data_IF_644271693778
#
_entry.id   IF_644271693778
#
_cell.length_a   1.000
_cell.length_b   1.000
_cell.length_c   1.000
_cell.angle_alpha   90.00
_cell.angle_beta   90.00
_cell.angle_gamma   90.00
#
_symmetry.space_group_name_H-M   'P 1'
#
loop_
_entity.id
_entity.type
_entity.pdbx_description
1 polymer ?
#
# COMPACT_ATOMS: atom_id res chain seq x y z
N UNK A 1 -3.92 1.58 14.74
CA UNK A 1 -5.18 0.64 14.61
C UNK A 1 -4.69 -0.36 15.44
N UNK A 2 -5.22 -1.27 15.95
CA UNK A 2 -4.95 -2.87 16.85
C UNK A 2 -4.96 -3.51 15.25
N UNK A 3 -3.56 -4.49 15.70
CA UNK A 3 -3.12 -5.10 14.40
C UNK A 3 -2.50 -4.93 13.00
N UNK A 4 -2.69 -3.30 12.98
CA UNK A 4 -2.54 -2.93 12.01
C UNK A 4 -0.95 -2.88 11.35
N UNK A 5 0.14 -2.70 10.43
CA UNK A 5 1.32 -2.48 10.48
C UNK A 5 1.19 -1.06 10.81
N UNK A 6 2.81 -1.32 11.57
CA UNK A 6 3.45 0.00 11.84
C UNK A 6 4.57 0.45 11.01
N UNK A 7 4.06 1.65 10.11
CA UNK A 7 5.19 1.82 9.34
C UNK A 7 6.77 2.31 9.74
N UNK A 8 7.75 1.75 9.44
CA UNK A 8 9.03 2.10 9.91
C UNK A 8 10.11 2.65 8.90
N UNK A 9 9.55 2.80 7.52
CA UNK A 9 10.47 3.68 6.56
C UNK A 9 9.91 5.02 6.14
N UNK A 10 11.22 5.54 5.88
CA UNK A 10 11.15 6.87 5.86
C UNK A 10 9.91 7.08 4.20
N UNK A 11 8.94 8.22 4.47
CA UNK A 11 8.34 8.60 3.61
C UNK A 11 6.95 7.96 3.89
N UNK A 12 7.20 6.72 4.76
CA UNK A 12 5.41 5.59 4.88
C UNK A 12 4.57 6.58 5.88
N UNK A 13 3.82 7.44 6.09
CA UNK A 13 3.31 8.02 7.26
C UNK A 13 2.46 7.40 7.90
N UNK A 14 2.22 6.16 7.97
CA UNK A 14 1.21 4.99 8.61
C UNK A 14 -0.14 5.73 8.84
N UNK A 15 -0.62 6.31 7.91
CA UNK A 15 -1.72 6.97 7.98
C UNK A 15 -3.21 5.71 6.96
N UNK A 16 -4.43 5.79 7.73
CA UNK A 16 -5.51 5.51 6.60
C UNK A 16 -6.35 6.37 6.18
N UNK A 17 -6.45 6.87 5.11
CA UNK A 17 -7.60 7.61 4.89
C UNK A 17 -9.05 7.40 3.74
N UNK A 18 -9.61 7.75 4.16
CA UNK A 18 -11.02 7.91 3.41
C UNK A 18 -11.27 8.94 2.31
N UNK A 19 -11.86 8.40 1.34
CA UNK A 19 -12.23 10.15 0.57
C UNK A 19 -12.90 9.32 -0.74
N UNK A 20 -12.85 10.56 -1.37
CA UNK A 20 -13.14 9.92 -2.54
C UNK A 20 -12.23 10.43 -4.32
N UNK A 21 -12.24 9.55 -5.32
CA UNK A 21 -11.35 9.75 -6.34
C UNK A 21 -12.33 9.33 -7.69
N UNK A 22 -12.85 10.75 -8.28
CA UNK A 22 -13.70 10.40 -9.47
C UNK A 22 -15.02 9.49 -8.78
N UNK A 23 -15.68 10.35 -7.91
CA UNK A 23 -16.42 9.97 -7.20
C UNK A 23 -16.79 8.25 -7.21
N UNK A 24 -15.28 7.80 -6.78
CA UNK A 24 -15.71 6.20 -6.43
C UNK A 24 -14.70 6.36 -4.57
N UNK A 25 -16.17 6.11 -3.96
CA UNK A 25 -15.27 5.65 -2.59
C UNK A 25 -13.94 5.41 -2.46
N UNK A 26 -12.89 5.91 -1.57
CA UNK A 26 -11.63 4.95 -1.41
C UNK A 26 -11.14 5.13 -0.74
N UNK A 27 -10.02 4.13 0.23
CA UNK A 27 -9.87 3.75 1.56
C UNK A 27 -8.13 4.27 1.19
N UNK A 28 -7.38 4.86 1.61
CA UNK A 28 -5.73 4.51 0.91
C UNK A 28 -5.03 4.76 2.10
N UNK A 29 -4.14 3.41 2.34
CA UNK A 29 -3.03 3.47 3.31
C UNK A 29 -2.04 4.31 2.82
N UNK A 30 -1.61 5.21 3.37
CA UNK A 30 -0.36 5.89 3.03
C UNK A 30 0.73 5.38 3.92
N UNK A 31 1.50 4.68 3.31
CA UNK A 31 3.08 3.59 3.46
C UNK A 31 1.93 2.22 3.90
N UNK A 32 2.98 1.26 3.98
CA UNK A 32 2.75 -0.37 4.21
C UNK A 32 4.00 -0.58 4.91
N UNK A 33 4.13 -1.71 5.51
CA UNK A 33 5.22 -2.25 6.18
C UNK A 33 6.09 -3.02 4.68
N UNK A 34 6.93 -3.26 5.20
CA UNK A 34 8.06 -4.41 4.00
C UNK A 34 8.43 -5.89 5.18
N UNK A 35 8.73 -6.73 4.24
CA UNK A 35 9.20 -7.92 4.68
C UNK A 35 10.57 -7.80 5.13
N UNK A 36 11.39 -7.06 5.00
CA UNK A 36 12.76 -6.56 5.48
C UNK A 36 12.83 -5.45 6.90
N UNK A 37 11.71 -5.06 7.40
CA UNK A 37 11.44 -4.54 8.06
C UNK A 37 12.14 -5.49 9.96
N UNK A 38 11.41 -7.06 9.65
CA UNK A 38 10.69 -7.76 10.52
C UNK A 38 10.96 -9.15 10.18
N UNK A 39 11.07 -9.54 9.11
CA UNK A 39 10.82 -10.95 8.42
C UNK A 39 9.17 -11.68 8.36
N UNK A 40 8.40 -10.74 8.36
CA UNK A 40 7.13 -11.10 8.78
C UNK A 40 6.52 -11.32 7.30
N UNK A 41 6.19 -12.00 5.87
CA UNK A 41 5.47 -11.62 5.30
C UNK A 41 3.78 -11.60 4.64
N UNK A 42 3.69 -11.58 6.26
CA UNK A 42 2.10 -11.77 6.71
C UNK A 42 2.08 -10.37 7.12
N UNK A 43 2.57 -9.19 7.10
CA UNK A 43 2.36 -8.19 8.29
C UNK A 43 1.74 -7.49 7.59
N UNK A 44 1.00 -7.13 6.51
CA UNK A 44 -0.12 -6.17 5.30
C UNK A 44 -1.71 -7.32 6.08
N UNK A 45 -1.85 -8.17 6.36
CA UNK A 45 -2.88 -9.58 6.08
C UNK A 45 -4.21 -8.82 6.99
N UNK A 46 -4.08 -8.24 7.88
CA UNK A 46 -4.79 -7.90 9.08
C UNK A 46 -5.27 -6.26 7.91
N UNK A 47 -4.22 -5.64 7.51
CA UNK A 47 -5.15 -4.38 6.97
C UNK A 47 -5.76 -4.63 5.63
N UNK A 48 -5.60 -5.64 4.64
CA UNK A 48 -5.93 -6.31 4.27
C UNK A 48 -7.34 -6.89 4.29
N UNK A 49 -7.86 -7.91 5.08
CA UNK A 49 -8.46 -8.17 5.55
C UNK A 49 -9.66 -7.52 6.05
N UNK A 50 -9.66 -6.09 6.76
CA UNK A 50 -9.69 -5.47 7.42
C UNK A 50 -10.79 -4.50 6.09
N UNK A 51 -9.88 -4.14 4.95
CA UNK A 51 -10.86 -3.46 3.83
C UNK A 51 -11.17 -4.30 3.54
N UNK A 52 -11.14 -5.47 3.10
CA UNK A 52 -11.91 -6.60 2.53
C UNK A 52 -13.52 -6.79 3.23
N UNK A 53 -13.33 -6.65 4.70
CA UNK A 53 -14.38 -6.71 5.49
C UNK A 53 -15.46 -5.49 5.66
N UNK A 54 -14.59 -4.41 5.63
CA UNK A 54 -15.65 -3.05 5.15
C UNK A 54 -16.20 -2.99 3.46
N UNK A 55 -16.34 -3.92 2.76
CA UNK A 55 -16.38 -3.73 1.37
C UNK A 55 -15.97 -3.40 0.15
N UNK A 56 -14.50 -3.55 0.51
CA UNK A 56 -13.23 -3.25 -0.57
C UNK A 56 -13.95 -4.33 -1.31
N UNK A 57 -13.98 -4.01 -2.94
CA UNK A 57 -13.82 -4.95 -3.96
C UNK A 57 -13.09 -4.75 -4.78
N UNK A 58 -12.18 -4.04 -4.44
CA UNK A 58 -10.98 -4.32 -5.68
C UNK A 58 -10.08 -3.55 -4.83
N UNK A 59 -8.65 -3.99 -5.12
CA UNK A 59 -7.30 -3.42 -3.85
C UNK A 59 -5.92 -3.28 -5.45
N UNK A 60 -5.86 -1.71 -5.31
CA UNK A 60 -4.81 -1.36 -6.00
C UNK A 60 -3.62 -1.50 -5.42
N UNK A 61 -2.31 -1.94 -5.85
CA UNK A 61 -0.82 -1.58 -5.00
C UNK A 61 -0.27 -0.92 -6.08
N UNK A 62 0.74 0.14 -5.09
CA UNK A 62 1.13 0.89 -5.86
C UNK A 62 3.30 0.45 -5.20
N UNK A 63 3.95 0.44 -5.86
CA UNK A 63 4.89 0.81 -5.44
C UNK A 63 6.32 1.24 -6.39
N UNK A 64 7.43 1.88 -5.62
CA UNK A 64 8.85 2.35 -6.24
C UNK A 64 9.73 1.22 -6.69
N UNK A 65 10.02 0.95 -8.36
CA UNK A 65 10.55 -0.49 -8.19
C UNK A 65 11.99 0.51 -9.14
N UNK A 66 12.97 -0.29 -9.02
CA UNK A 66 14.30 0.31 -9.79
C UNK A 66 14.28 -0.79 -11.46
N UNK A 67 13.63 -0.28 -12.80
CA UNK A 67 13.66 -0.79 -13.53
C UNK A 67 14.93 -1.75 -14.41
N UNK A 68 14.81 -3.11 -14.94
CA UNK A 68 15.80 -3.65 -15.27
C UNK A 68 15.80 -3.79 -16.79
N UNK A 69 14.25 -2.74 -17.66
CA UNK A 69 14.29 -1.99 -18.95
C UNK A 69 15.04 -1.09 -19.29
N UNK A 70 15.63 -1.34 -19.81
CA UNK A 70 16.71 0.04 -20.44
C UNK A 70 16.52 1.43 -20.76
N UNK A 71 15.18 1.40 -21.63
CA UNK A 71 14.55 2.12 -21.98
C UNK A 71 13.04 2.84 -21.27
N UNK A 72 13.30 2.23 -19.71
CA UNK A 72 12.49 3.09 -18.85
C UNK A 72 12.68 3.90 -17.92
N UNK A 73 13.00 5.00 -18.05
CA UNK A 73 13.30 6.22 -17.52
C UNK A 73 12.72 6.11 -16.00
N UNK A 74 13.03 7.04 -15.38
CA UNK A 74 12.79 7.40 -13.93
C UNK A 74 11.51 8.50 -13.84
N UNK A 75 10.63 8.14 -13.23
CA UNK A 75 9.13 8.48 -13.17
C UNK A 75 8.21 7.59 -14.23
N UNK A 76 8.43 6.82 -14.98
CA UNK A 76 7.58 6.07 -15.85
C UNK A 76 6.44 5.03 -15.10
N UNK A 77 5.58 4.82 -15.41
CA UNK A 77 4.69 3.94 -14.68
C UNK A 77 4.28 2.92 -15.73
N UNK A 78 4.71 1.54 -14.88
CA UNK A 78 5.02 0.04 -15.45
C UNK A 78 3.71 -0.97 -14.98
N UNK A 79 2.83 -0.79 -15.58
CA UNK A 79 1.43 -2.40 -15.28
C UNK A 79 1.96 -3.59 -15.51
#
# INVERSE_FOLDING_TARGET
MPGFPVAGVGGHAGKLLLGQVGGTDVIILQGRAHYYENGRADAMSVAIETLHAVGCQSLVITNAAGSLIPEAAPGNVML
#
